data_IF_504930993027
#
_entry.id   IF_504930993027
#
_cell.length_a   1.000
_cell.length_b   1.000
_cell.length_c   1.000
_cell.angle_alpha   90.00
_cell.angle_beta   90.00
_cell.angle_gamma   90.00
#
_symmetry.space_group_name_H-M   'P 1'
#
loop_
_entity.id
_entity.type
_entity.pdbx_description
1 polymer ?
#
# COMPACT_ATOMS: atom_id res chain seq x y z
N UNK A 1 3.17 -9.18 -44.21
CA UNK A 1 4.29 -9.60 -43.83
C UNK A 1 5.39 -10.30 -44.04
N UNK A 2 5.16 -11.38 -45.82
CA UNK A 2 6.09 -11.76 -46.09
C UNK A 2 6.95 -10.93 -47.31
N UNK A 3 6.42 -9.99 -47.59
CA UNK A 3 7.27 -9.07 -48.28
C UNK A 3 8.45 -8.29 -47.56
N UNK A 4 8.18 -8.15 -46.59
CA UNK A 4 9.61 -7.28 -45.83
C UNK A 4 10.67 -8.39 -45.29
N UNK A 5 10.45 -9.91 -45.46
CA UNK A 5 11.63 -10.62 -45.68
C UNK A 5 12.97 -10.21 -46.54
N UNK A 6 14.02 -10.37 -46.40
CA UNK A 6 15.29 -10.40 -47.31
C UNK A 6 15.49 -11.52 -48.17
N UNK A 7 15.52 -11.17 -49.20
CA UNK A 7 15.63 -12.59 -50.38
C UNK A 7 16.81 -13.16 -49.51
N UNK A 8 18.24 -12.65 -49.14
CA UNK A 8 19.38 -13.79 -48.10
C UNK A 8 18.57 -14.16 -47.16
N UNK A 9 17.29 -14.19 -46.12
CA UNK A 9 16.83 -14.88 -45.36
C UNK A 9 15.90 -15.46 -45.67
N UNK A 10 15.43 -16.00 -46.71
CA UNK A 10 15.09 -16.89 -47.39
C UNK A 10 15.78 -17.91 -47.55
N UNK A 11 16.87 -17.90 -48.63
CA UNK A 11 17.68 -18.67 -49.09
C UNK A 11 18.06 -19.23 -47.57
N UNK A 12 18.46 -18.40 -46.49
CA UNK A 12 19.37 -19.02 -45.47
C UNK A 12 18.28 -20.20 -44.53
N UNK A 13 16.94 -20.22 -44.86
CA UNK A 13 16.37 -21.28 -44.25
C UNK A 13 15.64 -22.28 -45.12
N UNK A 14 15.73 -21.93 -46.62
CA UNK A 14 15.25 -22.62 -47.73
C UNK A 14 15.46 -24.23 -47.04
N UNK A 15 16.89 -24.47 -46.83
CA UNK A 15 17.34 -25.82 -46.36
C UNK A 15 17.26 -26.68 -45.25
N UNK A 16 15.45 -26.74 -44.55
CA UNK A 16 14.74 -26.91 -43.59
C UNK A 16 13.73 -28.14 -43.99
N UNK A 17 14.23 -29.56 -43.78
CA UNK A 17 13.22 -30.59 -44.34
C UNK A 17 11.63 -30.40 -43.97
N UNK A 18 11.66 -29.68 -42.95
CA UNK A 18 10.66 -29.48 -42.16
C UNK A 18 10.10 -28.12 -41.89
N UNK A 19 8.50 -27.85 -41.93
CA UNK A 19 8.39 -26.55 -41.55
C UNK A 19 8.27 -26.50 -39.63
N UNK A 20 8.84 -27.53 -39.12
CA UNK A 20 8.96 -27.51 -37.77
C UNK A 20 10.59 -27.39 -37.45
N UNK A 21 11.23 -28.08 -38.05
CA UNK A 21 12.82 -27.26 -37.83
C UNK A 21 13.51 -26.39 -38.61
N UNK A 22 12.50 -25.74 -39.49
CA UNK A 22 12.51 -23.76 -40.02
C UNK A 22 11.76 -23.23 -38.48
N UNK A 23 10.94 -23.46 -37.90
CA UNK A 23 10.60 -22.67 -36.84
C UNK A 23 11.15 -22.76 -35.69
N UNK A 24 11.61 -24.08 -35.27
CA UNK A 24 12.41 -24.13 -34.08
C UNK A 24 13.41 -22.80 -34.68
N UNK A 25 14.01 -23.32 -35.66
CA UNK A 25 15.37 -22.38 -35.87
C UNK A 25 15.43 -20.79 -36.07
N UNK A 26 14.11 -20.28 -36.53
CA UNK A 26 13.76 -18.70 -36.03
C UNK A 26 13.87 -18.37 -35.07
N UNK A 27 12.69 -19.81 -34.05
CA UNK A 27 12.41 -19.38 -32.76
C UNK A 27 13.85 -19.15 -32.02
N UNK A 28 15.03 -19.64 -32.34
CA UNK A 28 16.25 -19.89 -31.60
C UNK A 28 17.39 -18.59 -32.09
N UNK A 29 17.03 -18.19 -33.39
CA UNK A 29 17.55 -16.91 -34.03
C UNK A 29 17.24 -15.86 -33.50
N UNK A 30 15.66 -15.61 -33.10
CA UNK A 30 15.00 -14.18 -33.37
C UNK A 30 14.13 -14.53 -31.68
N UNK A 31 13.93 -15.57 -31.38
CA UNK A 31 12.71 -15.53 -30.40
C UNK A 31 13.76 -15.84 -29.16
N UNK A 32 14.83 -15.85 -28.88
CA UNK A 32 15.78 -15.38 -27.43
C UNK A 32 15.58 -13.89 -26.97
N UNK A 33 15.00 -14.36 -25.76
CA UNK A 33 15.08 -12.71 -25.52
C UNK A 33 16.55 -11.97 -25.19
N UNK A 34 16.75 -11.05 -25.48
CA UNK A 34 17.48 -10.41 -25.50
C UNK A 34 18.00 -9.74 -24.37
N UNK A 35 19.54 -10.05 -23.61
CA UNK A 35 19.54 -9.83 -22.38
C UNK A 35 19.76 -8.62 -22.23
N UNK A 36 19.90 -7.71 -23.21
CA UNK A 36 19.11 -6.38 -22.57
C UNK A 36 18.18 -5.99 -22.64
N UNK A 37 16.78 -6.38 -22.97
CA UNK A 37 15.79 -6.49 -22.81
C UNK A 37 15.48 -6.99 -20.85
N UNK A 38 16.00 -8.03 -20.90
CA UNK A 38 16.26 -8.95 -19.53
C UNK A 38 16.76 -7.56 -18.52
N UNK A 39 17.76 -7.00 -18.97
CA UNK A 39 18.35 -6.18 -18.04
C UNK A 39 17.47 -5.31 -17.46
N UNK A 40 17.32 -4.48 -18.60
CA UNK A 40 16.24 -3.48 -18.69
C UNK A 40 15.01 -3.56 -17.59
N UNK A 41 14.58 -4.29 -17.87
CA UNK A 41 13.28 -4.94 -17.11
C UNK A 41 13.46 -5.21 -15.80
N UNK A 42 14.36 -5.89 -15.48
CA UNK A 42 14.51 -6.44 -13.97
C UNK A 42 15.55 -4.56 -12.99
N UNK A 43 16.00 -3.97 -13.90
CA UNK A 43 16.38 -2.42 -13.63
C UNK A 43 15.10 -1.68 -13.29
N UNK A 44 14.31 -1.57 -14.22
CA UNK A 44 13.08 -0.94 -13.96
C UNK A 44 12.03 -1.46 -12.73
N UNK A 45 12.04 -3.18 -12.74
CA UNK A 45 11.11 -3.36 -11.43
C UNK A 45 11.83 -3.13 -10.17
N UNK A 46 12.80 -3.75 -9.74
CA UNK A 46 13.92 -3.31 -8.88
C UNK A 46 13.87 -1.78 -8.69
N UNK A 47 14.11 -0.66 -9.24
CA UNK A 47 14.32 0.68 -8.92
C UNK A 47 12.62 1.26 -8.86
N UNK A 48 11.33 0.82 -9.33
CA UNK A 48 10.13 0.93 -9.62
C UNK A 48 9.47 1.08 -8.10
N UNK A 49 8.96 2.36 -7.99
CA UNK A 49 8.66 3.19 -6.47
C UNK A 49 6.83 3.99 -7.35
N UNK A 50 6.34 3.58 -5.90
CA UNK A 50 4.75 4.42 -5.92
C UNK A 50 4.98 5.66 -5.70
N UNK A 51 4.48 6.37 -6.48
CA UNK A 51 4.31 8.27 -6.10
C UNK A 51 3.48 8.26 -5.03
N UNK A 52 3.12 9.27 -4.20
CA UNK A 52 2.62 10.09 -3.01
C UNK A 52 0.90 10.22 -3.79
N UNK A 53 1.33 10.44 -5.01
CA UNK A 53 0.13 11.14 -5.05
C UNK A 53 -0.42 10.13 -6.22
N UNK A 54 -0.01 8.64 -6.89
CA UNK A 54 -0.25 7.96 -7.76
C UNK A 54 -1.21 6.59 -7.00
N UNK A 55 -2.47 5.99 -7.31
CA UNK A 55 -3.44 5.57 -6.83
C UNK A 55 -2.95 4.18 -6.94
N UNK A 56 -3.10 4.07 -5.88
CA UNK A 56 -2.25 2.09 -5.53
C UNK A 56 -2.59 1.00 -6.02
N UNK A 57 -3.64 0.95 -6.67
CA UNK A 57 -4.46 -0.13 -7.66
C UNK A 57 -3.36 -0.07 -9.14
N UNK A 58 -3.63 1.43 -9.74
CA UNK A 58 -2.39 1.32 -10.76
C UNK A 58 -1.27 0.76 -10.19
N UNK A 59 -0.72 1.34 -9.44
CA UNK A 59 0.69 1.26 -8.98
C UNK A 59 1.31 -0.74 -8.96
N UNK A 60 0.02 -1.09 -8.34
CA UNK A 60 0.05 -2.85 -8.06
C UNK A 60 -0.18 -3.84 -9.81
N UNK A 61 -1.11 -2.64 -10.33
CA UNK A 61 -1.38 -3.10 -11.87
C UNK A 61 -0.09 -3.37 -12.81
N UNK A 62 0.71 -1.98 -12.18
CA UNK A 62 1.70 -2.25 -13.15
C UNK A 62 2.91 -3.15 -12.40
N UNK A 63 3.18 -3.49 -11.37
CA UNK A 63 4.37 -4.74 -10.73
C UNK A 63 3.68 -5.56 -10.98
N UNK A 64 2.37 -6.50 -11.25
CA UNK A 64 1.76 -7.43 -11.47
C UNK A 64 1.88 -8.02 -13.16
N UNK A 65 2.41 -6.57 -14.09
CA UNK A 65 2.66 -6.87 -15.31
C UNK A 65 4.17 -6.78 -15.67
N UNK A 66 4.86 -6.15 -14.83
CA UNK A 66 6.36 -5.95 -14.81
C UNK A 66 6.59 -7.76 -14.30
N UNK A 67 6.13 -8.32 -13.54
CA UNK A 67 5.70 -9.41 -12.72
C UNK A 67 5.66 -10.85 -14.58
N UNK A 68 4.65 -10.55 -14.48
CA UNK A 68 4.17 -11.20 -15.77
C UNK A 68 5.04 -11.27 -17.14
N UNK A 69 6.06 -9.70 -17.61
CA UNK A 69 6.85 -9.71 -18.79
C UNK A 69 8.10 -10.58 -18.27
N UNK A 70 8.54 -10.20 -16.88
CA UNK A 70 9.61 -11.32 -15.76
C UNK A 70 9.88 -12.54 -16.72
N UNK A 71 8.34 -13.35 -16.24
CA UNK A 71 8.09 -14.36 -16.22
C UNK A 71 8.27 -14.79 -17.83
N UNK A 72 7.49 -13.99 -19.09
CA UNK A 72 7.83 -13.98 -20.33
C UNK A 72 9.23 -14.49 -21.01
N UNK A 73 9.83 -13.76 -20.23
CA UNK A 73 11.51 -13.41 -20.63
C UNK A 73 12.19 -14.92 -20.04
N UNK A 74 11.70 -15.89 -19.06
CA UNK A 74 12.18 -17.20 -18.85
C UNK A 74 12.81 -16.60 -17.39
N UNK A 75 12.29 -15.68 -16.83
CA UNK A 75 12.61 -14.73 -15.18
C UNK A 75 11.64 -15.11 -14.52
N UNK A 76 11.54 -16.16 -13.64
CA UNK A 76 10.60 -16.27 -12.66
C UNK A 76 11.10 -15.84 -11.43
N UNK A 77 9.73 -15.03 -10.86
CA UNK A 77 10.78 -14.43 -9.46
C UNK A 77 9.44 -15.61 -8.26
N UNK A 78 10.21 -16.09 -7.14
CA UNK A 78 9.56 -16.10 -6.25
C UNK A 78 8.45 -15.92 -5.44
N UNK A 79 7.48 -15.88 -5.05
CA UNK A 79 6.69 -14.89 -3.90
C UNK A 79 6.98 -14.07 -2.74
N UNK A 80 8.21 -14.94 -2.79
CA UNK A 80 9.07 -13.89 -1.28
C UNK A 80 9.62 -12.66 -2.16
N UNK A 81 10.04 -12.80 -3.30
CA UNK A 81 11.02 -11.82 -4.34
C UNK A 81 9.70 -10.66 -4.44
N UNK A 82 8.73 -11.40 -5.09
CA UNK A 82 7.74 -10.79 -5.06
C UNK A 82 6.93 -9.32 -4.32
N UNK A 83 6.56 -10.19 -3.07
CA UNK A 83 6.61 -9.38 -1.95
C UNK A 83 7.74 -8.49 -1.55
N UNK A 84 8.49 -8.76 -1.96
CA UNK A 84 9.87 -8.21 -1.26
C UNK A 84 9.86 -6.81 -2.03
N UNK A 85 9.54 -6.91 -3.28
CA UNK A 85 9.82 -5.78 -4.24
C UNK A 85 8.63 -5.00 -4.07
N UNK A 86 7.03 -5.32 -3.55
CA UNK A 86 5.94 -4.55 -3.28
C UNK A 86 6.37 -3.93 -2.20
N UNK A 87 7.12 -4.28 -0.98
CA UNK A 87 7.19 -3.34 0.03
C UNK A 87 8.52 -2.53 0.34
N UNK A 88 9.38 -2.83 -1.00
CA UNK A 88 10.56 -1.82 -1.25
C UNK A 88 9.74 -0.79 -2.23
N UNK A 89 8.90 -0.83 -2.69
CA UNK A 89 8.03 -0.19 -3.82
C UNK A 89 7.53 1.00 -3.25
N UNK A 90 6.97 0.86 -1.63
CA UNK A 90 6.10 1.91 -1.45
C UNK A 90 6.82 3.09 -1.25
N UNK A 91 6.32 3.93 -0.78
CA UNK A 91 6.67 5.28 -0.41
C UNK A 91 7.02 5.45 1.28
N UNK A 92 8.33 5.79 1.46
CA UNK A 92 8.90 6.43 2.31
C UNK A 92 7.91 6.91 3.67
N UNK A 93 6.10 7.61 3.35
CA UNK A 93 5.38 7.76 4.49
C UNK A 93 4.96 6.39 5.07
N UNK A 94 5.29 5.26 4.49
CA UNK A 94 4.08 3.98 5.07
C UNK A 94 5.86 3.15 5.39
N UNK A 95 6.37 4.01 6.32
CA UNK A 95 7.70 2.78 7.00
C UNK A 95 7.25 2.03 7.93
N UNK A 96 6.12 2.39 8.64
CA UNK A 96 5.25 1.59 9.34
C UNK A 96 4.75 0.43 9.11
N UNK A 97 4.02 0.78 7.98
CA UNK A 97 3.63 -0.45 7.23
C UNK A 97 5.00 -1.67 6.96
N UNK A 98 5.48 -0.74 5.66
CA UNK A 98 6.33 -1.64 5.41
C UNK A 98 6.92 -2.83 6.27
N UNK A 99 7.40 -2.28 7.52
CA UNK A 99 7.46 -2.89 9.07
C UNK A 99 6.88 -4.14 9.30
N UNK A 100 5.81 -3.45 9.25
CA UNK A 100 4.60 -4.63 9.69
C UNK A 100 4.48 -5.62 8.17
N UNK A 101 4.40 -5.27 7.44
CA UNK A 101 3.82 -6.42 6.07
C UNK A 101 4.85 -7.40 6.34
N UNK A 102 6.68 -6.83 6.19
CA UNK A 102 7.91 -7.73 6.76
C UNK A 102 8.03 -8.63 7.52
N UNK A 103 7.31 -8.71 8.68
CA UNK A 103 7.40 -9.62 9.86
C UNK A 103 6.08 -10.42 9.96
N UNK A 104 4.43 -10.16 9.00
CA UNK A 104 3.80 -10.45 8.78
C UNK A 104 3.76 -12.17 7.78
N UNK A 105 3.91 -13.45 8.56
CA UNK A 105 3.69 -14.49 8.16
C UNK A 105 2.77 -15.18 7.22
N UNK A 106 1.93 -14.33 7.22
CA UNK A 106 0.42 -15.03 6.48
C UNK A 106 0.67 -13.81 5.15
N UNK A 107 1.52 -13.44 4.77
CA UNK A 107 1.69 -12.70 3.60
C UNK A 107 2.24 -13.84 2.83
N UNK A 108 1.30 -14.57 2.42
CA UNK A 108 2.59 -16.03 1.59
C UNK A 108 2.73 -15.62 -0.17
N UNK A 109 1.99 -14.63 -0.44
CA UNK A 109 1.90 -14.60 -2.17
C UNK A 109 1.67 -13.00 -2.46
N UNK A 110 1.66 -12.54 -3.75
CA UNK A 110 1.50 -11.29 -4.73
C UNK A 110 -0.12 -10.69 -4.20
N UNK A 111 -0.97 -11.44 -4.14
CA UNK A 111 -2.66 -11.30 -3.62
C UNK A 111 -2.52 -11.03 -2.38
N UNK A 112 -2.10 -11.16 -1.69
CA UNK A 112 -2.13 -11.39 -0.24
C UNK A 112 -1.37 -9.73 0.04
N UNK A 113 -0.35 -9.53 0.20
CA UNK A 113 0.37 -8.13 -0.25
C UNK A 113 -0.06 -6.82 -1.01
N UNK A 114 -1.15 -7.08 -1.79
CA UNK A 114 -1.68 -6.37 -2.92
C UNK A 114 -3.13 -6.11 -2.18
N UNK A 115 -3.65 -7.13 -1.34
CA UNK A 115 -4.52 -6.45 -0.64
C UNK A 115 -4.02 -5.94 0.92
N UNK A 116 -3.03 -6.21 1.70
CA UNK A 116 -2.83 -5.47 3.18
C UNK A 116 -2.35 -3.85 2.20
N UNK A 117 -1.65 -3.19 1.08
CA UNK A 117 -1.47 -2.88 0.69
C UNK A 117 -2.88 -1.52 0.28
N UNK A 118 -3.74 -1.98 -0.48
CA UNK A 118 -5.34 -1.04 -0.96
C UNK A 118 -5.73 -1.23 0.57
N UNK A 119 -5.71 -2.33 1.33
CA UNK A 119 -6.60 -1.62 2.47
C UNK A 119 -6.10 -0.20 3.95
N UNK A 120 -4.39 -0.66 3.43
CA UNK A 120 -3.83 1.00 3.66
C UNK A 120 -4.11 1.89 3.33
N UNK A 121 -3.87 2.20 1.93
CA UNK A 121 -5.06 3.29 1.75
C UNK A 121 -5.82 3.79 1.50
N UNK A 122 -6.98 2.73 1.55
CA UNK A 122 -8.44 3.13 2.19
C UNK A 122 -8.13 3.61 3.51
N UNK A 123 -7.40 3.04 4.50
CA UNK A 123 -7.46 3.62 5.87
C UNK A 123 -6.86 4.97 5.94
N UNK A 124 -6.16 5.62 4.81
CA UNK A 124 -5.23 6.78 5.01
C UNK A 124 -6.20 7.57 4.30
N UNK A 125 -6.85 7.11 3.38
CA UNK A 125 -7.82 7.95 2.44
C UNK A 125 -9.44 8.44 3.56
N UNK A 126 -9.61 7.38 4.30
CA UNK A 126 -10.61 7.93 5.37
C UNK A 126 -9.98 8.82 6.34
N UNK A 127 -8.92 8.42 6.90
CA UNK A 127 -7.92 9.28 7.54
C UNK A 127 -8.07 11.40 7.02
N UNK A 128 -7.99 11.26 6.39
CA UNK A 128 -7.96 12.36 5.51
C UNK A 128 -9.49 13.08 5.06
N UNK A 129 -10.04 11.99 4.95
CA UNK A 129 -12.20 12.59 5.44
C UNK A 129 -12.26 12.95 6.34
N UNK A 130 -11.71 12.46 7.42
CA UNK A 130 -12.11 13.22 8.80
C UNK A 130 -11.88 13.91 9.28
N UNK A 131 -10.15 14.19 8.85
CA UNK A 131 -9.26 15.57 9.28
C UNK A 131 -10.33 16.78 8.60
N UNK A 132 -10.66 16.79 7.21
CA UNK A 132 -11.04 17.66 6.36
C UNK A 132 -12.51 18.29 7.21
N UNK A 133 -13.08 17.13 7.64
CA UNK A 133 -14.44 17.15 8.30
C UNK A 133 -14.34 18.19 9.70
N UNK A 134 -13.74 17.52 10.59
CA UNK A 134 -13.67 18.25 11.88
C UNK A 134 -12.54 20.14 11.18
N UNK A 135 -11.67 20.22 10.52
CA UNK A 135 -11.50 21.71 10.33
C UNK A 135 -12.25 22.66 9.84
N UNK A 136 -13.36 21.77 8.68
CA UNK A 136 -14.61 22.44 8.17
C UNK A 136 -15.41 22.92 9.15
N UNK A 137 -15.75 22.35 10.57
CA UNK A 137 -16.62 22.55 11.67
C UNK A 137 -15.98 23.50 12.84
N UNK A 138 -14.91 23.90 12.72
CA UNK A 138 -14.15 25.09 13.97
C UNK A 138 -14.80 25.90 13.29
N UNK A 139 -14.34 26.44 11.88
CA UNK A 139 -14.56 27.40 11.25
C UNK A 139 -15.41 27.86 11.09
N UNK A 140 -16.85 28.14 11.44
CA UNK A 140 -18.33 27.75 11.83
C UNK A 140 -18.47 29.07 12.90
N UNK A 141 -17.48 28.83 14.25
CA UNK A 141 -17.67 29.58 15.11
C UNK A 141 -16.83 30.96 15.41
N UNK A 142 -17.24 32.03 13.77
CA UNK A 142 -17.00 33.26 14.66
C UNK A 142 -17.39 33.80 15.85
N UNK A 143 -17.46 33.67 16.97
CA UNK A 143 -17.95 34.59 18.37
C UNK A 143 -18.09 35.83 17.76
N UNK A 144 -19.15 36.46 17.10
CA UNK A 144 -19.20 37.41 17.93
C UNK A 144 -18.80 38.16 19.02
N UNK A 145 -18.22 39.20 18.83
CA UNK A 145 -17.52 39.99 20.25
C UNK A 145 -18.86 40.18 21.09
N UNK A 146 -18.87 39.63 21.91
CA UNK A 146 -19.48 39.82 23.64
C UNK A 146 -18.61 41.31 23.87
N UNK A 147 -18.94 42.65 23.45
CA UNK A 147 -18.18 43.63 24.07
C UNK A 147 -19.11 43.94 25.30
N UNK A 148 -17.86 43.58 26.37
CA UNK A 148 -18.18 43.44 28.02
C UNK A 148 -18.22 45.17 28.15
N UNK A 149 -19.42 45.86 28.29
CA UNK A 149 -19.43 47.41 28.83
C UNK A 149 -20.11 46.79 30.00
N UNK A 150 -19.20 47.48 31.09
CA UNK A 150 -19.69 47.76 32.26
C UNK A 150 -20.50 48.16 32.78
N UNK A 151 -21.41 48.32 33.56
CA UNK A 151 -21.93 48.78 34.82
C UNK A 151 -22.37 48.05 35.86
N UNK A 152 -22.07 48.12 37.13
CA UNK A 152 -22.25 48.36 38.35
C UNK A 152 -23.78 48.01 38.58
N UNK A 153 -24.22 46.97 39.40
CA UNK A 153 -25.59 47.20 39.94
C UNK A 153 -26.12 45.51 40.81
N UNK A 154 -26.12 45.68 42.26
CA UNK A 154 -26.05 44.94 43.05
C UNK A 154 -27.60 44.71 43.05
N UNK A 155 -27.71 43.41 42.99
CA UNK A 155 -29.09 42.58 43.63
C UNK A 155 -28.64 40.89 43.71
N UNK A 156 -29.06 41.11 44.69
CA UNK A 156 -28.79 39.68 45.77
C UNK A 156 -29.93 38.62 45.33
N UNK A 157 -29.51 37.56 45.24
CA UNK A 157 -30.11 36.21 45.45
C UNK A 157 -31.63 35.93 45.33
N UNK A 158 -31.70 34.55 44.70
CA UNK A 158 -32.72 33.83 44.26
C UNK A 158 -32.84 32.94 43.55
N UNK A 159 -32.52 31.17 44.02
CA UNK A 159 -32.83 29.86 43.89
C UNK A 159 -32.16 29.17 42.08
N UNK A 160 -31.52 28.25 42.12
CA UNK A 160 -31.19 27.46 41.04
C UNK A 160 -32.43 26.24 40.58
N UNK A 161 -32.84 26.67 39.62
CA UNK A 161 -33.11 25.56 39.22
C UNK A 161 -33.03 25.13 37.77
N UNK A 162 -31.90 23.80 38.12
CA UNK A 162 -31.25 23.15 36.68
C UNK A 162 -32.17 22.63 35.80
N UNK A 163 -32.96 23.75 34.54
CA UNK A 163 -33.59 23.55 33.39
C UNK A 163 -32.74 22.36 32.51
N UNK A 164 -33.62 21.06 32.28
CA UNK A 164 -32.83 19.82 31.56
C UNK A 164 -33.03 19.85 30.53
N UNK A 165 -31.72 20.35 29.69
CA UNK A 165 -31.72 20.08 28.09
C UNK A 165 -31.43 18.84 27.61
N UNK A 166 -32.35 18.34 26.65
CA UNK A 166 -32.35 17.32 25.82
C UNK A 166 -32.26 18.04 24.48
N UNK A 167 -30.31 17.50 24.02
CA UNK A 167 -30.25 17.58 22.64
C UNK A 167 -31.03 16.36 22.03
N UNK A 168 -31.17 17.23 20.58
CA UNK A 168 -31.42 15.93 19.71
C UNK A 168 -31.15 14.43 19.22
N UNK A 169 -31.92 13.06 19.53
CA UNK A 169 -31.23 12.27 19.36
C UNK A 169 -31.79 11.91 18.19
N UNK A 170 -30.81 12.04 16.86
CA UNK A 170 -30.57 11.57 15.44
C UNK A 170 -30.21 10.04 15.68
N UNK A 171 -30.67 9.27 15.03
CA UNK A 171 -30.42 7.55 14.63
C UNK A 171 -29.11 7.66 13.98
N UNK A 172 -28.11 7.54 14.35
CA UNK A 172 -26.82 7.05 13.55
C UNK A 172 -27.00 5.11 13.07
N UNK A 173 -27.50 5.50 11.58
CA UNK A 173 -27.47 3.68 11.27
C UNK A 173 -26.65 3.39 11.67
N UNK A 174 -26.75 2.14 12.80
CA UNK A 174 -26.19 0.91 13.45
C UNK A 174 -26.30 -0.16 11.98
N UNK A 175 -24.95 0.11 11.50
CA UNK A 175 -24.40 -0.56 10.33
C UNK A 175 -23.03 -0.80 10.49
N UNK A 176 -22.78 -1.66 10.96
CA UNK A 176 -20.92 -2.57 10.45
C UNK A 176 -20.15 -1.62 11.55
N UNK A 177 -20.55 -1.50 12.69
CA UNK A 177 -19.21 -0.98 13.83
C UNK A 177 -18.55 -2.87 14.18
N UNK A 178 -19.80 -3.72 14.55
CA UNK A 178 -19.15 -5.09 15.23
C UNK A 178 -18.35 -5.11 14.21
N UNK A 179 -18.17 -5.59 13.08
CA UNK A 179 -17.31 -6.17 12.11
C UNK A 179 -15.85 -5.52 11.81
N UNK A 180 -16.04 -3.80 12.23
CA UNK A 180 -14.75 -3.10 11.91
C UNK A 180 -13.61 -3.16 12.86
N UNK A 181 -14.70 -3.82 14.33
CA UNK A 181 -14.08 -4.45 15.86
C UNK A 181 -13.39 -5.14 15.76
N UNK A 182 -13.91 -6.54 15.46
CA UNK A 182 -13.64 -7.71 15.24
C UNK A 182 -11.92 -7.41 14.76
N UNK A 183 -11.88 -7.50 13.47
CA UNK A 183 -10.91 -7.00 12.74
C UNK A 183 -9.84 -6.09 12.76
N UNK A 184 -10.29 -5.02 14.23
CA UNK A 184 -9.57 -4.11 14.25
C UNK A 184 -8.75 -4.66 16.23
N UNK A 185 -9.67 -5.74 16.68
CA UNK A 185 -9.45 -7.01 17.70
C UNK A 185 -8.36 -7.98 17.39
N UNK A 186 -8.42 -8.60 16.22
CA UNK A 186 -7.89 -9.39 15.64
C UNK A 186 -6.16 -9.26 14.70
N UNK A 187 -6.23 -7.44 15.01
CA UNK A 187 -4.54 -7.31 14.48
C UNK A 187 -4.42 -6.74 15.46
N UNK A 188 -4.68 -6.01 16.42
CA UNK A 188 -4.61 -6.22 18.11
C UNK A 188 -3.86 -7.07 19.07
N UNK A 189 -4.54 -8.57 18.49
CA UNK A 189 -4.06 -9.54 19.22
C UNK A 189 -2.61 -10.04 18.77
N UNK A 190 -1.96 -9.78 17.39
CA UNK A 190 -0.98 -9.91 17.17
C UNK A 190 0.07 -9.28 17.21
N UNK A 191 0.18 -8.19 17.71
CA UNK A 191 0.96 -7.01 18.27
C UNK A 191 1.45 -7.76 19.65
N UNK A 192 0.57 -8.28 20.22
CA UNK A 192 1.52 -8.49 21.80
C UNK A 192 2.27 -9.71 22.35
N UNK A 193 3.36 -10.19 21.11
CA UNK A 193 3.56 -11.60 21.24
C UNK A 193 5.23 -10.97 20.28
N UNK A 194 5.54 -9.49 20.62
CA UNK A 194 6.59 -9.50 20.55
C UNK A 194 7.87 -8.42 21.10
N UNK A 195 7.37 -7.70 21.95
CA UNK A 195 7.99 -6.55 23.24
C UNK A 195 8.27 -7.82 24.67
N UNK A 196 8.00 -8.89 24.62
CA UNK A 196 8.96 -9.64 25.47
C UNK A 196 9.84 -10.57 25.65
N UNK A 197 10.79 -10.35 24.86
CA UNK A 197 12.21 -11.06 24.69
C UNK A 197 13.52 -10.66 24.46
N UNK A 198 14.05 -9.24 24.83
CA UNK A 198 15.06 -8.63 24.82
C UNK A 198 15.27 -8.50 26.51
N UNK A 199 15.67 -9.16 27.58
CA UNK A 199 16.17 -8.81 28.12
C UNK A 199 17.82 -9.18 27.93
N UNK A 200 18.74 -7.99 27.53
CA UNK A 200 19.89 -7.91 27.17
C UNK A 200 20.60 -7.78 28.79
N UNK A 201 21.11 -8.75 29.18
CA UNK A 201 22.06 -9.06 30.80
C UNK A 201 23.06 -8.28 30.44
N UNK A 202 23.06 -7.13 30.83
CA UNK A 202 24.40 -6.26 30.62
C UNK A 202 25.40 -7.01 31.61
N UNK A 203 26.27 -7.87 30.97
CA UNK A 203 27.86 -8.41 31.59
C UNK A 203 28.31 -7.54 32.10
N UNK A 204 28.62 -7.90 33.82
CA UNK A 204 29.71 -7.05 34.71
C UNK A 204 30.86 -7.01 33.78
N UNK A 205 31.29 -5.82 33.50
CA UNK A 205 32.44 -5.46 33.59
C UNK A 205 32.79 -4.80 35.05
N UNK A 206 33.49 -5.36 36.36
CA UNK A 206 34.24 -4.47 36.97
C UNK A 206 35.46 -4.09 36.84
N UNK A 207 36.21 -3.40 37.20
CA UNK A 207 37.78 -2.96 36.68
C UNK A 207 38.59 -3.29 37.91
N UNK A 208 39.98 -3.93 37.30
CA UNK A 208 41.03 -3.73 37.73
C UNK A 208 41.75 -4.83 37.57
#
# INVERSE_FOLDING_TARGET
MLSSMTDALMCEYEGFDTAQDMWIALKDKFGGTSTAKLRRLTIKFDTYRKRQNHDTRQHLREMSNMIRELKSVGHTLTDEQQIQAVIRSLPNSWENMKINMTHNDNIKTFDDISLHVKLEDERLEAAKASSQLYMAESSKHKTKGFKCKGKKGNFQNGNSQKGKWKGPTENFKKIEVAEAKTIFEELLMTVDYGLLSIQIDYGSCQPL
#
